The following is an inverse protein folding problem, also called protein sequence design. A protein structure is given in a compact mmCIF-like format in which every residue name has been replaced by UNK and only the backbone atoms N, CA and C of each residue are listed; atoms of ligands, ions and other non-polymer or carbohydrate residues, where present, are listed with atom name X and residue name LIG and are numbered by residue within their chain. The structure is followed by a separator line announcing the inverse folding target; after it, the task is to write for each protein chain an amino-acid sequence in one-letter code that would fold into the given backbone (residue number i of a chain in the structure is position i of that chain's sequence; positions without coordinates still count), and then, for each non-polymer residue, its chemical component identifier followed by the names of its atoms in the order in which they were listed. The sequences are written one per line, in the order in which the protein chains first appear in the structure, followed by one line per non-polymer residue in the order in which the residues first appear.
data_IF_868603974675
#
_entry.id   IF_868603974675
#
_cell.length_a   1.000
_cell.length_b   1.000
_cell.length_c   1.000
_cell.angle_alpha   90.00
_cell.angle_beta   90.00
_cell.angle_gamma   90.00
#
_symmetry.space_group_name_H-M   'P 1'
#
loop_
_entity.id
_entity.type
_entity.pdbx_description
1 polymer ?
#
# COMPACT_ATOMS: atom_id res chain seq x y z
N UNK A 1 -17.26 -10.04 2.81
CA UNK A 1 -15.89 -10.11 2.06
C UNK A 1 -15.88 -9.05 1.08
N UNK A 2 -15.98 -8.08 0.13
CA UNK A 2 -15.61 -7.22 -0.55
C UNK A 2 -15.11 -5.87 -0.48
N UNK A 3 -14.58 -5.61 1.16
CA UNK A 3 -13.76 -4.54 1.46
C UNK A 3 -12.92 -4.62 1.41
N UNK A 4 -12.08 -6.06 1.61
CA UNK A 4 -10.63 -6.46 1.34
C UNK A 4 -9.97 -6.84 -0.20
N UNK A 5 -10.96 -6.95 -0.76
CA UNK A 5 -10.82 -6.98 -2.45
C UNK A 5 -10.18 -5.54 -2.76
N UNK A 6 -11.60 -5.02 -1.92
CA UNK A 6 -11.67 -3.31 -3.05
C UNK A 6 -10.40 -2.66 -2.60
N UNK A 7 -10.01 -2.94 -0.85
CA UNK A 7 -8.64 -2.17 -0.11
C UNK A 7 -8.20 -2.91 -1.26
N UNK A 8 -7.84 -3.88 -1.76
CA UNK A 8 -6.05 -4.41 -2.07
C UNK A 8 -6.13 -4.09 -3.44
N UNK A 9 -7.44 -3.51 -4.45
CA UNK A 9 -7.17 -3.04 -5.70
C UNK A 9 -6.81 -1.46 -5.33
N UNK A 10 -7.73 -0.52 -4.61
CA UNK A 10 -6.59 0.34 -4.15
C UNK A 10 -5.61 0.82 -3.99
N UNK A 11 -5.11 0.16 -2.82
CA UNK A 11 -3.53 -0.05 -2.34
C UNK A 11 -2.65 0.19 -3.81
N UNK A 12 -3.50 -1.06 -4.88
CA UNK A 12 -2.00 -1.06 -6.09
C UNK A 12 -2.42 0.05 -7.01
N UNK A 13 -3.32 0.65 -6.70
CA UNK A 13 -3.55 1.88 -7.46
C UNK A 13 -2.94 3.10 -7.01
N UNK A 14 -3.11 3.20 -5.61
CA UNK A 14 -1.85 4.17 -5.04
C UNK A 14 -0.62 4.22 -5.46
N UNK A 15 -0.07 3.14 -5.03
CA UNK A 15 1.24 3.03 -4.98
C UNK A 15 1.51 3.38 -6.30
N UNK A 16 0.94 2.72 -7.44
CA UNK A 16 1.11 2.94 -9.28
C UNK A 16 1.18 3.89 -8.94
N UNK A 17 0.17 4.90 -8.51
CA UNK A 17 0.17 6.14 -9.07
C UNK A 17 0.56 7.82 -8.08
N UNK A 18 1.13 6.84 -6.46
CA UNK A 18 1.76 7.99 -5.71
C UNK A 18 3.50 7.17 -5.50
N UNK A 19 4.06 8.33 -5.33
CA UNK A 19 5.44 7.53 -4.58
C UNK A 19 5.12 7.54 -3.40
N UNK A 20 5.09 6.22 -2.79
CA UNK A 20 5.24 5.79 -1.45
C UNK A 20 6.46 5.48 -0.74
N UNK A 21 6.65 6.73 0.20
CA UNK A 21 8.18 6.42 0.39
C UNK A 21 7.84 5.77 2.16
N UNK A 22 6.73 5.21 2.74
CA UNK A 22 6.63 4.54 4.21
C UNK A 22 5.48 3.79 3.93
N UNK A 23 4.94 3.33 5.21
CA UNK A 23 3.71 2.62 5.46
C UNK A 23 2.46 3.47 5.75
N UNK A 24 2.98 4.33 6.35
CA UNK A 24 2.49 5.82 7.21
C UNK A 24 1.55 6.63 5.89
N UNK A 25 2.65 6.78 5.03
CA UNK A 25 1.84 7.90 3.96
C UNK A 25 0.71 7.01 3.13
N UNK A 26 0.82 5.72 3.23
CA UNK A 26 -0.33 5.02 2.34
C UNK A 26 -1.46 4.69 3.17
N UNK A 27 -0.97 4.68 4.50
CA UNK A 27 -2.41 4.89 5.51
C UNK A 27 -3.25 6.28 5.20
N UNK A 28 -2.42 7.02 5.05
CA UNK A 28 -2.97 8.26 5.01
C UNK A 28 -3.93 8.41 3.55
N UNK A 29 -3.63 7.87 2.77
CA UNK A 29 -3.97 8.10 1.10
C UNK A 29 -5.36 7.03 1.56
N UNK A 30 -5.09 5.78 2.32
CA UNK A 30 -6.16 4.98 2.07
C UNK A 30 -7.49 5.51 3.19
N UNK A 31 -7.07 6.26 3.98
CA UNK A 31 -8.10 6.33 5.18
C UNK A 31 -8.47 7.76 3.95
N UNK A 32 -8.25 8.56 3.33
CA UNK A 32 -8.53 9.51 2.82
C UNK A 32 -9.14 9.01 0.86
N UNK A 33 -9.10 7.74 0.81
CA UNK A 33 -9.92 6.75 -0.25
C UNK A 33 -11.29 6.25 0.79
N UNK A 34 -10.88 6.30 1.98
CA UNK A 34 -12.52 6.05 2.86
C UNK A 34 -12.16 4.62 3.27
N UNK A 35 -10.90 3.83 3.38
CA UNK A 35 -10.06 2.92 4.17
C UNK A 35 -9.00 2.91 5.28
N UNK A 36 -10.13 3.31 6.59
CA UNK A 36 -9.39 2.88 7.61
C UNK A 36 -8.81 2.23 8.13
N UNK A 37 -7.22 1.59 7.94
CA UNK A 37 -6.96 0.43 8.11
C UNK A 37 -5.97 0.85 9.57
N UNK A 38 -5.80 -0.49 10.38
CA UNK A 38 -3.96 -0.48 11.09
C UNK A 38 -3.03 -0.41 10.04
N UNK A 39 -1.53 0.08 10.72
CA UNK A 39 -0.57 -0.56 10.11
C UNK A 39 -0.16 -2.00 9.99
N UNK A 40 -0.34 -2.79 10.91
CA UNK A 40 -0.49 -4.22 11.18
C UNK A 40 -1.42 -5.03 9.87
N UNK A 41 -2.56 -4.54 9.54
CA UNK A 41 -2.95 -4.84 8.74
C UNK A 41 -2.86 -4.33 7.58
N UNK A 42 -2.43 -3.20 6.97
CA UNK A 42 -1.63 -2.82 5.92
C UNK A 42 -0.90 -3.60 5.45
N UNK A 43 0.80 -4.11 6.61
CA UNK A 43 1.84 -4.57 5.94
C UNK A 43 1.52 -5.80 5.71
N UNK A 44 0.02 -6.54 6.16
CA UNK A 44 -0.20 -8.03 5.92
C UNK A 44 -0.87 -8.08 4.30
N UNK A 45 -1.15 -7.04 3.87
CA UNK A 45 -2.04 -7.07 3.02
C UNK A 45 -0.90 -6.51 1.31
N UNK A 46 0.27 -5.91 1.63
CA UNK A 46 1.41 -5.62 1.11
C UNK A 46 1.94 -6.55 1.20
N UNK A 47 2.57 -7.63 1.89
CA UNK A 47 3.06 -8.75 2.08
C UNK A 47 1.68 -10.02 0.82
N UNK A 48 0.78 -9.72 1.19
CA UNK A 48 -0.42 -10.33 0.35
C UNK A 48 0.09 -10.13 -1.16
N UNK A 49 0.43 -8.91 -1.81
CA UNK A 49 0.03 -8.55 -2.83
C UNK A 49 1.68 -8.36 -3.28
N UNK A 50 2.26 -9.03 -2.54
CA UNK A 50 4.02 -9.31 -3.00
C UNK A 50 4.64 -7.39 -3.43
N UNK A 51 4.05 -6.71 -2.85
CA UNK A 51 4.43 -5.22 -2.88
C UNK A 51 5.41 -5.74 -1.89
N UNK A 52 6.77 -5.77 -1.96
CA UNK A 52 7.88 -5.33 -1.66
C UNK A 52 8.32 -3.61 -1.81
N UNK A 53 9.36 -3.17 -1.05
CA UNK A 53 10.00 -2.06 -1.34
C UNK A 53 10.13 -2.02 -2.30
N UNK A 54 9.14 -1.43 -3.54
CA UNK A 54 9.42 -1.28 -4.87
C UNK A 54 10.37 -0.69 -4.99
N UNK A 55 11.52 -0.54 -5.52
CA UNK A 55 12.92 0.57 -5.54
C UNK A 55 12.61 0.85 -7.09
N UNK A 56 11.85 1.86 -6.91
CA UNK A 56 12.37 2.60 -8.36
C UNK A 56 13.36 2.03 -9.19
N UNK A 57 13.48 1.68 -10.37
CA UNK A 57 14.46 1.06 -10.99
C UNK A 57 16.12 1.59 -10.78
N UNK A 58 16.22 2.79 -10.10
CA UNK A 58 17.32 3.48 -9.44
C UNK A 58 17.65 2.24 -8.31
N UNK A 59 19.38 1.39 -8.49
CA UNK A 59 20.25 0.75 -7.55
C UNK A 59 20.27 1.16 -6.42
N UNK A 60 20.05 0.17 -5.74
CA UNK A 60 20.34 0.67 -4.40
C UNK A 60 19.50 -0.41 -2.82
N UNK A 61 19.46 -1.21 -3.42
CA UNK A 61 19.10 -1.67 -1.34
C UNK A 61 19.42 -1.35 0.02
N UNK A 62 18.37 -1.25 0.49
CA UNK A 62 18.18 -0.90 2.06
C UNK A 62 17.39 -0.69 2.43
#
# INVERSE_FOLDING_TARGET
MKERHNRLSVVKELIKNNRIDNQDMLLELLAESGFTVTQATLSRDLKMLKVGKISDGWSGYY
#
